data_IF_904262730052
#
_entry.id   IF_904262730052
#
_cell.length_a   1.000
_cell.length_b   1.000
_cell.length_c   1.000
_cell.angle_alpha   90.00
_cell.angle_beta   90.00
_cell.angle_gamma   90.00
#
_symmetry.space_group_name_H-M   'P 1'
#
loop_
_entity.id
_entity.type
_entity.pdbx_description
1 polymer ?
#
# COMPACT_ATOMS: atom_id res chain seq x y z
N UNK A 1 -5.22 -20.28 12.87
CA UNK A 1 -4.96 -19.90 11.19
C UNK A 1 -5.83 -20.50 10.74
N UNK A 2 -7.29 -19.85 10.37
CA UNK A 2 -7.87 -20.51 9.42
C UNK A 2 -7.69 -20.73 7.56
N UNK A 3 -7.47 -21.64 7.09
CA UNK A 3 -7.36 -21.98 5.64
C UNK A 3 -8.14 -20.96 4.72
N UNK A 4 -7.50 -19.76 4.27
CA UNK A 4 -8.43 -19.13 3.41
C UNK A 4 -8.79 -17.99 3.62
N UNK A 5 -8.49 -17.41 5.00
CA UNK A 5 -9.44 -16.36 5.83
C UNK A 5 -9.26 -14.77 5.11
N UNK A 6 -10.30 -14.05 4.30
CA UNK A 6 -10.16 -13.02 3.62
C UNK A 6 -9.34 -11.70 4.72
N UNK A 7 -9.18 -12.00 5.94
CA UNK A 7 -8.77 -10.96 7.06
C UNK A 7 -7.59 -11.30 7.09
N UNK A 8 -6.90 -12.89 7.21
CA UNK A 8 -5.09 -13.09 6.81
C UNK A 8 -4.93 -13.05 5.72
N UNK A 9 -5.63 -13.06 4.11
CA UNK A 9 -5.25 -12.57 2.91
C UNK A 9 -5.01 -11.01 3.15
N UNK A 10 -5.55 -9.98 3.46
CA UNK A 10 -5.74 -8.37 3.30
C UNK A 10 -4.56 -8.32 4.47
N UNK A 11 -4.21 -8.89 5.42
CA UNK A 11 -2.79 -8.84 6.49
C UNK A 11 -1.80 -9.01 5.37
N UNK A 12 -1.65 -10.35 4.59
CA UNK A 12 -0.69 -10.67 4.07
C UNK A 12 -0.24 -9.59 2.74
N UNK A 13 -1.02 -9.35 2.31
CA UNK A 13 -0.59 -7.86 0.81
C UNK A 13 -0.57 -6.69 1.63
N UNK A 14 -0.52 -6.39 3.15
CA UNK A 14 0.20 -4.87 3.46
C UNK A 14 1.57 -5.56 4.11
N UNK A 15 2.11 -6.66 4.61
CA UNK A 15 3.18 -7.05 4.70
C UNK A 15 3.80 -7.26 3.65
N UNK A 16 3.24 -7.66 2.00
CA UNK A 16 4.47 -7.18 0.79
C UNK A 16 4.61 -6.00 0.50
N UNK A 17 3.37 -5.15 0.86
CA UNK A 17 4.13 -3.84 0.41
C UNK A 17 4.77 -3.54 1.34
N UNK A 18 4.85 -3.46 2.77
CA UNK A 18 5.93 -3.30 3.65
C UNK A 18 7.10 -3.74 3.53
N UNK A 19 7.27 -4.98 2.70
CA UNK A 19 8.67 -5.43 2.52
C UNK A 19 9.17 -4.92 0.64
N UNK A 20 8.30 -3.73 0.26
CA UNK A 20 8.77 -3.01 -0.70
C UNK A 20 9.38 -1.73 -0.67
N UNK A 21 8.67 -1.32 0.70
CA UNK A 21 8.74 0.07 1.17
C UNK A 21 10.55 0.29 1.77
N UNK A 22 10.73 -1.37 2.23
CA UNK A 22 11.94 -1.57 2.33
C UNK A 22 12.84 -1.53 1.64
N UNK A 23 12.75 -2.32 0.86
CA UNK A 23 13.62 -2.46 -0.66
C UNK A 23 13.84 -1.33 -1.12
N UNK A 24 12.49 0.11 -1.19
CA UNK A 24 12.71 1.15 -1.94
C UNK A 24 13.80 1.79 -1.02
N UNK A 25 13.29 2.11 0.17
CA UNK A 25 14.51 2.57 1.07
C UNK A 25 15.78 2.41 1.18
N UNK A 26 16.17 1.01 1.20
CA UNK A 26 17.79 0.62 0.70
C UNK A 26 18.17 1.09 -0.32
N UNK A 27 16.88 0.71 -1.45
CA UNK A 27 18.12 1.43 -2.97
C UNK A 27 18.31 3.04 -3.03
N UNK A 28 17.14 4.02 -1.94
CA UNK A 28 17.30 4.72 -2.16
C UNK A 28 18.61 5.52 -1.71
N UNK A 29 19.24 4.58 0.06
CA UNK A 29 20.21 4.98 0.84
C UNK A 29 21.43 4.48 -0.23
N UNK A 30 21.51 3.25 -0.95
CA UNK A 30 22.45 3.06 -1.60
C UNK A 30 23.33 4.21 -2.68
N UNK A 31 24.03 4.90 -2.57
CA UNK A 31 25.24 5.90 -2.78
C UNK A 31 25.94 5.59 -4.44
N UNK A 32 26.08 4.41 -4.67
CA UNK A 32 26.55 4.52 -5.93
C UNK A 32 26.31 2.85 -6.18
N UNK A 33 25.60 2.84 -7.30
CA UNK A 33 25.04 1.75 -7.88
C UNK A 33 25.21 1.52 -9.38
N UNK A 34 25.66 2.38 -9.78
CA UNK A 34 25.94 2.82 -11.18
C UNK A 34 24.79 2.58 -12.04
N UNK A 35 24.88 2.13 -13.27
CA UNK A 35 23.35 2.39 -14.44
C UNK A 35 22.56 0.70 -13.76
N UNK A 36 23.24 -0.25 -13.47
CA UNK A 36 22.35 -1.38 -12.72
C UNK A 36 21.68 -1.24 -11.52
N UNK A 37 22.24 -0.08 -10.88
CA UNK A 37 21.12 0.12 -9.77
C UNK A 37 20.30 1.06 -9.91
N UNK A 38 20.97 1.68 -10.64
CA UNK A 38 19.18 3.03 -11.13
C UNK A 38 18.42 1.79 -11.73
N UNK A 39 18.63 1.20 -12.50
CA UNK A 39 17.16 0.34 -12.81
C UNK A 39 16.84 -0.24 -12.22
N UNK A 40 17.34 -1.07 -11.19
CA UNK A 40 16.51 -1.62 -9.64
C UNK A 40 16.12 -0.83 -8.72
N UNK A 41 16.47 0.39 -8.85
CA UNK A 41 15.53 1.28 -7.97
C UNK A 41 14.23 1.72 -9.04
N UNK A 42 14.65 2.15 -10.28
CA UNK A 42 13.13 2.25 -11.10
C UNK A 42 12.35 1.16 -10.82
N UNK A 43 12.72 0.21 -10.94
CA UNK A 43 11.82 -1.23 -11.04
C UNK A 43 11.25 -1.56 -9.55
N UNK A 44 12.00 -1.29 -8.63
CA UNK A 44 11.54 -1.73 -7.30
C UNK A 44 10.25 0.00 -7.18
N UNK A 45 10.45 0.91 -7.70
CA UNK A 45 9.72 1.95 -7.33
C UNK A 45 8.41 1.70 -8.32
N UNK A 46 8.54 1.10 -9.47
CA UNK A 46 7.36 0.71 -10.21
C UNK A 46 6.28 -0.30 -9.55
N UNK A 47 7.17 -1.54 -9.30
CA UNK A 47 6.80 -2.47 -8.05
C UNK A 47 5.83 -2.01 -7.71
N UNK A 48 6.21 -1.30 -6.49
CA UNK A 48 5.81 -0.34 -5.46
C UNK A 48 4.45 0.17 -5.65
N UNK A 49 4.29 0.75 -6.89
CA UNK A 49 3.02 1.85 -7.29
C UNK A 49 2.11 0.88 -7.96
N UNK A 50 2.29 -0.36 -8.32
CA UNK A 50 1.64 -1.39 -9.35
C UNK A 50 0.92 -1.90 -7.99
N UNK A 51 1.49 -2.69 -6.92
CA UNK A 51 0.90 -3.33 -6.00
C UNK A 51 0.52 -2.44 -4.72
N UNK A 52 0.66 -1.30 -4.53
CA UNK A 52 -0.11 -0.43 -4.20
C UNK A 52 -1.52 0.17 -4.52
N UNK A 53 -1.33 0.44 -5.65
CA UNK A 53 -2.81 0.43 -6.68
C UNK A 53 -3.81 -0.62 -6.78
N UNK A 54 -3.23 -1.86 -6.62
CA UNK A 54 -3.80 -3.32 -6.77
C UNK A 54 -4.46 -3.39 -5.19
N UNK A 55 -3.72 -2.89 -4.09
CA UNK A 55 -4.15 -3.04 -2.94
C UNK A 55 -5.24 -2.27 -2.53
N UNK A 56 -5.11 -0.88 -3.14
CA UNK A 56 -6.06 0.33 -2.89
C UNK A 56 -7.11 -0.32 -3.54
N UNK A 57 -7.49 -1.14 -4.90
CA UNK A 57 -8.34 -0.97 -5.96
C UNK A 57 -9.35 -2.39 -5.22
N UNK A 58 -8.40 -3.64 -4.47
CA UNK A 58 -9.39 -4.89 -3.85
C UNK A 58 -10.02 -3.82 -2.52
N UNK A 59 -9.42 -2.84 -1.59
CA UNK A 59 -9.81 -2.52 -0.41
C UNK A 59 -11.04 -1.32 -1.33
N UNK A 60 -10.77 -0.56 -1.99
CA UNK A 60 -11.80 0.50 -2.61
C UNK A 60 -13.29 -0.54 -2.72
N UNK A 61 -13.10 -1.24 -3.92
CA UNK A 61 -13.86 -2.24 -4.40
C UNK A 61 -14.58 -3.07 -3.69
N UNK A 62 -13.78 -3.71 -2.56
CA UNK A 62 -14.05 -5.32 -1.86
C UNK A 62 -14.38 -4.78 -0.71
N UNK A 63 -13.44 -3.85 0.21
CA UNK A 63 -13.27 -4.35 1.36
C UNK A 63 -14.49 -3.17 2.28
N UNK A 64 -14.39 -2.02 1.40
CA UNK A 64 -14.78 -0.86 2.39
C UNK A 64 -16.40 -0.53 1.81
N UNK A 65 -16.92 -1.06 0.64
CA UNK A 65 -18.36 -1.53 0.63
C UNK A 65 -19.02 -2.91 1.45
N UNK A 66 -18.09 -3.68 2.02
CA UNK A 66 -18.44 -4.87 2.79
C UNK A 66 -18.34 -4.07 4.06
N UNK A 67 -17.30 -3.43 4.31
CA UNK A 67 -17.47 -2.27 5.64
C UNK A 67 -18.61 -1.72 6.17
N UNK A 68 -19.20 -0.83 4.73
CA UNK A 68 -20.16 -0.04 4.95
C UNK A 68 -21.82 -0.56 4.74
N UNK A 69 -21.53 -2.29 4.26
CA UNK A 69 -22.76 -2.71 4.34
C UNK A 69 -23.01 -3.63 5.67
N UNK A 70 -21.60 -4.10 6.63
CA UNK A 70 -22.06 -5.30 7.72
C UNK A 70 -21.28 -4.74 9.03
N UNK A 71 -20.78 -3.49 8.60
CA UNK A 71 -20.01 -2.68 9.89
C UNK A 71 -19.94 -1.22 10.05
N UNK A 72 -21.16 -0.65 10.01
CA UNK A 72 -21.29 0.56 9.53
C UNK A 72 -20.84 1.55 10.58
N UNK A 73 -20.44 0.88 11.97
CA UNK A 73 -19.57 1.43 13.01
C UNK A 73 -18.14 1.91 12.51
N UNK A 74 -17.80 0.80 11.68
CA UNK A 74 -16.54 0.98 11.04
C UNK A 74 -16.42 2.28 9.80
N UNK A 75 -17.49 2.87 8.62
CA UNK A 75 -17.86 2.67 7.41
C UNK A 75 -17.11 4.72 7.81
N UNK A 76 -16.97 5.35 8.76
CA UNK A 76 -16.45 6.25 8.88
C UNK A 76 -14.86 6.67 8.24
N UNK A 77 -14.28 5.59 9.58
CA UNK A 77 -12.71 5.01 9.49
C UNK A 77 -12.51 4.48 7.83
N UNK A 78 -13.21 3.64 7.41
CA UNK A 78 -13.25 2.91 5.61
C UNK A 78 -12.99 4.66 4.80
N UNK A 79 -14.11 4.88 4.97
CA UNK A 79 -13.76 6.00 4.01
C UNK A 79 -12.91 7.19 4.49
N UNK A 80 -12.32 7.50 5.66
CA UNK A 80 -11.12 8.06 5.99
C UNK A 80 -9.79 7.45 5.11
N UNK A 81 -9.58 6.14 5.08
CA UNK A 81 -8.61 5.34 4.48
C UNK A 81 -9.04 5.79 2.81
N UNK A 82 -9.74 5.29 2.34
CA UNK A 82 -10.09 5.51 0.94
C UNK A 82 -9.57 6.92 0.69
N UNK A 83 -10.12 7.92 1.57
CA UNK A 83 -9.16 9.33 1.09
C UNK A 83 -7.73 9.30 1.40
N UNK A 84 -7.00 8.64 1.70
CA UNK A 84 -5.56 8.55 2.01
C UNK A 84 -5.33 7.85 1.24
N UNK A 85 -5.70 7.13 0.23
CA UNK A 85 -5.13 5.88 -0.96
C UNK A 85 -4.92 7.18 -2.34
N UNK A 86 -5.78 8.35 -2.49
CA UNK A 86 -4.84 9.33 -3.58
C UNK A 86 -3.77 9.74 -2.78
N UNK A 87 -3.61 10.40 -1.41
CA UNK A 87 -2.66 10.74 -1.32
C UNK A 87 -1.24 9.93 -1.10
N UNK A 88 -1.03 9.32 -1.15
CA UNK A 88 -0.20 7.56 -0.75
C UNK A 88 -0.27 7.35 -2.20
N UNK A 89 -0.94 6.91 -3.15
CA UNK A 89 -1.06 6.25 -4.77
C UNK A 89 -0.18 7.59 -5.66
N UNK A 90 -0.56 8.76 -5.13
CA UNK A 90 -0.37 10.08 -5.99
C UNK A 90 1.71 10.40 -5.13
N UNK A 91 1.57 9.78 -3.95
CA UNK A 91 3.30 10.64 -3.72
C UNK A 91 4.06 9.25 -4.30
N UNK A 92 3.81 7.99 -4.18
CA UNK A 92 4.87 6.84 -5.18
C UNK A 92 4.21 7.29 -6.71
N UNK A 93 3.42 7.32 -7.17
CA UNK A 93 3.24 7.85 -8.87
C UNK A 93 4.18 9.10 -9.03
N UNK A 94 4.20 10.00 -8.33
CA UNK A 94 5.43 11.17 -8.37
C UNK A 94 6.90 11.20 -8.34
N UNK A 95 7.16 10.19 -7.45
CA UNK A 95 8.41 9.70 -6.93
C UNK A 95 8.33 8.10 -8.42
N UNK A 96 8.17 7.62 -8.79
CA UNK A 96 8.18 6.49 -9.91
C UNK A 96 8.20 7.93 -11.54
N UNK A 97 7.39 9.05 -11.29
CA UNK A 97 8.12 9.88 -12.86
C UNK A 97 9.50 10.92 -12.18
N UNK A 98 9.68 11.05 -10.79
CA UNK A 98 10.49 11.93 -10.65
C UNK A 98 12.14 10.96 -10.98
N UNK A 99 12.24 9.63 -10.70
CA UNK A 99 13.06 8.89 -10.63
C UNK A 99 13.04 8.37 -12.15
N UNK A 100 11.93 8.04 -13.01
CA UNK A 100 11.86 7.56 -14.32
C UNK A 100 12.34 8.55 -15.66
N UNK A 101 12.77 10.14 -15.18
CA UNK A 101 13.58 10.82 -15.90
C UNK A 101 14.48 11.17 -15.71
N UNK A 102 15.40 10.47 -14.29
CA UNK A 102 16.85 11.08 -14.29
C UNK A 102 17.34 10.25 -15.20
N UNK A 103 18.44 10.43 -15.92
CA UNK A 103 19.80 10.17 -16.95
C UNK A 103 20.86 9.85 -16.05
N UNK A 104 20.74 9.60 -14.56
CA UNK A 104 21.69 9.17 -13.57
C UNK A 104 21.58 9.84 -12.16
N UNK A 105 22.68 9.68 -11.03
CA UNK A 105 22.55 10.00 -9.94
C UNK A 105 23.02 11.38 -10.06
N UNK A 106 22.19 12.50 -10.14
CA UNK A 106 22.74 13.70 -9.96
C UNK A 106 21.78 13.95 -8.22
N UNK A 107 22.93 14.85 -7.13
CA UNK A 107 22.74 14.53 -5.69
C UNK A 107 21.57 15.55 -5.76
N UNK A 108 20.93 16.63 -6.19
CA UNK A 108 20.17 17.21 -5.89
C UNK A 108 18.97 16.73 -6.35
N UNK A 109 18.92 15.89 -7.20
CA UNK A 109 17.46 15.41 -7.93
C UNK A 109 17.65 14.45 -7.12
N UNK A 110 18.13 13.14 -6.62
CA UNK A 110 18.30 11.92 -5.41
C UNK A 110 17.86 12.37 -4.03
N UNK A 111 18.28 13.91 -3.85
CA UNK A 111 17.61 14.47 -2.31
C UNK A 111 16.26 14.65 -2.88
N UNK A 112 16.06 15.33 -3.56
CA UNK A 112 14.22 15.32 -4.16
C UNK A 112 13.57 14.31 -4.28
N UNK A 113 14.10 12.98 -4.72
CA UNK A 113 13.28 11.79 -4.38
C UNK A 113 13.57 11.07 -3.41
N UNK A 114 14.58 11.29 -2.20
CA UNK A 114 14.49 10.64 -0.95
C UNK A 114 13.18 11.39 0.39
N UNK A 115 13.12 13.00 -0.05
CA UNK A 115 12.63 13.63 0.74
C UNK A 115 10.85 13.33 0.11
N UNK A 116 10.27 13.04 -1.11
CA UNK A 116 9.45 12.60 -2.07
C UNK A 116 8.98 11.13 -1.02
N UNK A 117 10.06 10.49 -1.31
CA UNK A 117 9.78 8.72 -0.59
C UNK A 117 9.55 8.99 1.05
N UNK A 118 10.52 9.63 2.03
CA UNK A 118 10.24 10.17 3.46
C UNK A 118 9.04 10.17 3.69
N UNK A 119 8.47 11.32 2.76
CA UNK A 119 6.78 12.02 3.07
C UNK A 119 5.92 10.21 2.67
N UNK A 120 6.10 9.84 1.23
CA UNK A 120 5.50 8.62 1.33
C UNK A 120 5.03 7.78 2.48
N UNK A 121 6.56 7.66 3.04
CA UNK A 121 6.62 6.41 4.02
C UNK A 121 5.97 6.57 5.84
N UNK A 122 5.85 8.45 5.60
CA UNK A 122 4.95 8.46 6.97
C UNK A 122 3.09 8.50 6.60
N UNK A 123 3.08 8.70 5.14
CA UNK A 123 1.38 8.36 4.80
C UNK A 123 0.94 6.88 4.50
N UNK A 124 2.13 6.40 4.08
CA UNK A 124 2.05 4.84 4.01
C UNK A 124 2.06 4.55 5.69
N UNK A 125 2.64 4.51 6.17
CA UNK A 125 2.79 4.11 7.98
C UNK A 125 1.69 4.13 8.69
N UNK A 126 0.91 5.58 8.41
CA UNK A 126 0.00 5.80 8.70
C UNK A 126 -1.41 5.29 8.61
N UNK A 127 -1.76 5.18 7.25
CA UNK A 127 -2.64 4.43 6.26
C UNK A 127 -2.78 2.85 7.24
N UNK A 128 -1.48 2.04 7.23
CA UNK A 128 -0.94 0.69 7.05
C UNK A 128 -1.77 0.49 8.70
N UNK A 129 -1.54 1.49 10.23
CA UNK A 129 -1.57 1.53 11.42
C UNK A 129 -3.30 1.85 11.20
N UNK A 130 -4.16 2.54 10.79
CA UNK A 130 -5.54 2.65 10.80
C UNK A 130 -5.87 1.42 10.29
N UNK A 131 -5.96 1.19 9.23
CA UNK A 131 -6.07 -0.23 8.32
C UNK A 131 -6.00 -1.43 9.09
N UNK A 132 -4.85 -1.62 9.40
CA UNK A 132 -4.93 -2.82 10.67
C UNK A 132 -5.38 -2.77 11.79
N UNK A 133 -5.78 -1.29 12.26
CA UNK A 133 -7.03 -1.43 13.55
C UNK A 133 -8.14 -1.42 13.13
N UNK A 134 -8.78 -1.69 11.51
CA UNK A 134 -10.03 -2.20 10.59
C UNK A 134 -10.04 -3.60 11.07
N UNK A 135 -8.89 -3.62 10.50
CA UNK A 135 -8.92 -5.53 10.54
C UNK A 135 -9.11 -6.72 11.76
N UNK A 136 -7.99 -5.44 12.42
CA UNK A 136 -8.06 -6.79 13.90
C UNK A 136 -10.05 -6.39 14.72
N UNK A 137 -10.37 -5.49 14.28
CA UNK A 137 -11.73 -5.40 14.71
C UNK A 137 -13.03 -5.84 13.78
N UNK A 138 -12.42 -6.31 12.90
CA UNK A 138 -13.37 -6.96 11.69
C UNK A 138 -13.13 -8.39 11.90
N UNK A 139 -11.63 -8.82 12.48
CA UNK A 139 -11.27 -10.24 12.85
C UNK A 139 -12.19 -10.69 13.93
N UNK A 140 -11.92 -9.71 14.97
CA UNK A 140 -12.96 -9.87 16.24
C UNK A 140 -14.68 -10.07 16.48
N UNK A 141 -15.27 -9.27 15.29
CA UNK A 141 -16.77 -9.41 15.51
C UNK A 141 -17.16 -9.89 14.00
N UNK A 142 -16.44 -9.97 12.70
CA UNK A 142 -17.32 -10.81 11.89
C UNK A 142 -17.98 -12.34 12.41
N UNK A 143 -18.48 -12.76 11.87
CA UNK A 143 -19.33 -14.42 12.02
C UNK A 143 -18.93 -14.68 10.42
N UNK A 144 -18.54 -15.94 10.68
CA UNK A 144 -18.59 -16.76 9.71
C UNK A 144 -19.51 -16.45 8.38
N UNK A 145 -20.39 -16.59 8.20
CA UNK A 145 -21.36 -16.13 7.19
C UNK A 145 -20.69 -14.65 6.58
N UNK A 146 -20.76 -13.75 7.62
CA UNK A 146 -19.96 -12.44 7.10
C UNK A 146 -18.17 -12.63 6.24
N UNK A 147 -18.01 -13.35 7.04
CA UNK A 147 -16.37 -13.83 6.19
C UNK A 147 -16.43 -14.27 5.02
N UNK A 148 -17.58 -15.68 4.60
CA UNK A 148 -17.40 -16.04 3.10
C UNK A 148 -17.98 -14.54 2.31
N UNK A 149 -19.01 -13.58 2.89
CA UNK A 149 -19.35 -12.38 1.82
C UNK A 149 -18.19 -11.84 1.51
N UNK A 150 -17.47 -11.26 2.51
CA UNK A 150 -16.47 -10.72 2.31
C UNK A 150 -15.26 -11.36 1.63
N UNK A 151 -15.03 -12.71 1.78
CA UNK A 151 -14.35 -13.52 1.18
C UNK A 151 -14.81 -13.57 -0.80
N UNK A 152 -15.92 -13.45 -0.79
CA UNK A 152 -17.03 -13.53 -2.17
C UNK A 152 -16.25 -11.93 -3.14
N UNK A 153 -16.66 -11.13 -2.14
CA UNK A 153 -16.41 -9.43 -2.57
C UNK A 153 -15.17 -9.35 -3.15
N UNK A 154 -13.67 -10.28 -2.55
CA UNK A 154 -12.14 -9.85 -2.47
C UNK A 154 -12.02 -10.59 -3.65
N UNK A 155 -12.66 -12.15 -4.29
CA UNK A 155 -12.49 -12.84 -5.03
C UNK A 155 -13.04 -12.12 -6.72
N UNK A 156 -13.54 -11.41 -6.72
CA UNK A 156 -14.32 -10.69 -7.90
C UNK A 156 -12.93 -9.72 -8.66
N UNK A 157 -11.82 -9.44 -7.74
CA UNK A 157 -10.78 -8.70 -8.19
C UNK A 157 -9.45 -9.02 -8.43
#
# INVERSE_FOLDING_TARGET
MRPNDPIEELTHDHRQLTELVFVVRARLAARDEGEDGWSALVAAIEQLLDELVTHAAREEEGLFPFVAANAPDLEPRARTLQASHDATCGTVSRLAHAVGRLSGAHDEELTACRELFARFEELYARHAQDEAAILDELDRTLNEAQRQELRAALAGL
#
